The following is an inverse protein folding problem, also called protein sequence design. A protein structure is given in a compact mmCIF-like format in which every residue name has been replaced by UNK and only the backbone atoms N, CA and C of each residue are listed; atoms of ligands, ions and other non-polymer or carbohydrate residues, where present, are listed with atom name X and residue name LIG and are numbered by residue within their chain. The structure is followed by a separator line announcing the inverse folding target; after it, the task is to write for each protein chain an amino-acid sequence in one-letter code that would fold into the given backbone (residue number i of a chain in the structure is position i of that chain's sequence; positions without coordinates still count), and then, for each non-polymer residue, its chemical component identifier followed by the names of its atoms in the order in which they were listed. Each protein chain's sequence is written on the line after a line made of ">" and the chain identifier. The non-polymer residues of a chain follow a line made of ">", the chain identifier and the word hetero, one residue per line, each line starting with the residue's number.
data_IF_161799987845
#
_entry.id   IF_161799987845
#
_cell.length_a   1.000
_cell.length_b   1.000
_cell.length_c   1.000
_cell.angle_alpha   90.00
_cell.angle_beta   90.00
_cell.angle_gamma   90.00
#
_symmetry.space_group_name_H-M   'P 1'
#
loop_
_entity.id
_entity.type
_entity.pdbx_description
1 polymer ?
#
# COMPACT_ATOMS: atom_id res chain seq x y z
N UNK A 1 -9.89 -52.91 -23.51
CA UNK A 1 -8.59 -51.58 -23.56
C UNK A 1 -8.30 -50.44 -22.64
N UNK A 2 -7.63 -50.58 -21.77
CA UNK A 2 -7.50 -50.04 -20.79
C UNK A 2 -7.13 -48.43 -20.75
N UNK A 3 -7.56 -47.72 -19.90
CA UNK A 3 -7.47 -46.70 -19.82
C UNK A 3 -6.45 -46.31 -18.53
N UNK A 4 -5.21 -45.31 -18.83
CA UNK A 4 -4.20 -45.24 -17.57
C UNK A 4 -4.79 -43.86 -17.34
N UNK A 5 -5.09 -43.42 -15.96
CA UNK A 5 -5.03 -42.54 -15.01
C UNK A 5 -3.46 -42.18 -14.88
N UNK A 6 -2.88 -41.04 -14.85
CA UNK A 6 -1.78 -40.91 -14.12
C UNK A 6 -2.41 -39.82 -12.97
N UNK A 7 -2.08 -40.85 -11.86
CA UNK A 7 -2.10 -39.52 -10.73
C UNK A 7 -0.60 -39.10 -10.14
N UNK A 8 -0.85 -37.61 -10.33
CA UNK A 8 0.23 -37.09 -10.18
C UNK A 8 0.64 -36.79 -7.97
N UNK A 9 1.56 -37.81 -7.83
CA UNK A 9 1.81 -37.82 -6.52
C UNK A 9 2.79 -36.19 -6.07
N UNK A 10 2.42 -35.93 -4.82
CA UNK A 10 3.02 -34.97 -3.98
C UNK A 10 3.98 -35.90 -3.77
N UNK A 11 5.32 -35.44 -3.55
CA UNK A 11 6.49 -36.08 -2.82
C UNK A 11 6.88 -35.38 -1.64
N UNK A 12 6.12 -35.92 -0.43
CA UNK A 12 6.62 -35.50 1.03
C UNK A 12 7.73 -36.29 0.87
N UNK A 13 8.91 -35.68 1.18
CA UNK A 13 9.77 -36.51 1.66
C UNK A 13 10.15 -36.47 3.26
N UNK A 14 9.95 -37.43 3.62
CA UNK A 14 9.56 -37.91 5.14
C UNK A 14 11.34 -38.08 5.76
N UNK A 15 11.88 -37.37 6.77
CA UNK A 15 13.21 -37.72 6.93
C UNK A 15 13.36 -38.83 7.32
N UNK A 16 14.23 -40.02 7.05
CA UNK A 16 14.50 -40.90 6.97
C UNK A 16 15.80 -40.85 7.87
N UNK A 17 16.18 -41.12 9.33
CA UNK A 17 16.46 -41.14 10.41
C UNK A 17 17.93 -42.07 9.97
N UNK A 18 19.56 -41.70 9.41
CA UNK A 18 20.59 -43.06 9.32
C UNK A 18 21.52 -42.48 10.08
N UNK A 19 21.58 -43.20 11.76
CA UNK A 19 22.44 -43.16 12.09
C UNK A 19 24.19 -43.90 11.59
N UNK A 20 24.83 -43.15 11.31
CA UNK A 20 25.89 -43.95 10.95
C UNK A 20 27.03 -42.58 11.18
N UNK A 21 28.26 -42.93 11.80
CA UNK A 21 29.21 -42.59 12.50
C UNK A 21 30.05 -41.72 11.37
N UNK A 22 30.48 -40.35 12.07
CA UNK A 22 31.57 -40.30 12.28
C UNK A 22 32.51 -39.67 10.74
N UNK A 23 32.03 -38.08 9.84
CA UNK A 23 33.17 -37.38 9.94
C UNK A 23 32.41 -36.06 10.00
N UNK A 24 33.63 -35.42 10.93
CA UNK A 24 33.13 -33.90 11.16
C UNK A 24 33.40 -32.98 9.59
N UNK A 25 31.77 -32.76 8.82
CA UNK A 25 31.76 -31.78 7.62
C UNK A 25 30.99 -30.86 8.89
N UNK A 26 31.29 -30.19 9.21
CA UNK A 26 30.71 -28.54 9.96
C UNK A 26 30.84 -27.95 8.72
N UNK A 27 29.65 -27.71 7.64
CA UNK A 27 28.72 -27.25 6.92
C UNK A 27 28.40 -26.21 7.39
N UNK A 28 28.61 -24.99 7.87
CA UNK A 28 27.92 -24.34 8.70
C UNK A 28 26.73 -23.97 7.79
N UNK A 29 25.25 -24.48 8.43
CA UNK A 29 23.82 -24.52 8.27
C UNK A 29 24.10 -22.59 8.34
N UNK A 30 23.21 -22.69 6.66
CA UNK A 30 22.86 -21.10 6.39
C UNK A 30 21.84 -20.66 6.72
N UNK A 31 21.45 -19.51 7.15
CA UNK A 31 20.30 -18.64 8.36
C UNK A 31 20.10 -17.95 7.20
N UNK A 32 18.40 -18.16 7.13
CA UNK A 32 17.70 -17.27 6.41
C UNK A 32 17.28 -16.34 7.34
N UNK A 33 17.58 -14.55 6.75
CA UNK A 33 17.55 -13.88 7.36
C UNK A 33 16.92 -12.84 5.87
N UNK A 34 15.94 -12.09 6.62
CA UNK A 34 15.14 -11.22 5.69
C UNK A 34 15.47 -9.81 5.78
N UNK A 35 15.84 -9.18 4.90
CA UNK A 35 16.52 -7.71 4.45
C UNK A 35 15.88 -6.80 3.98
N UNK A 36 16.30 -5.51 4.21
CA UNK A 36 15.57 -4.29 3.80
C UNK A 36 16.47 -3.67 2.50
N UNK A 37 16.78 -3.14 1.68
CA UNK A 37 17.68 -2.94 0.66
C UNK A 37 17.03 -1.22 0.25
N UNK A 38 16.14 -1.41 0.83
CA UNK A 38 15.53 0.21 0.02
C UNK A 38 14.04 0.30 -0.18
N UNK A 39 13.95 1.17 -0.03
CA UNK A 39 12.26 1.65 -0.58
C UNK A 39 12.08 2.23 -2.33
N UNK A 40 10.71 2.07 -2.61
CA UNK A 40 10.16 2.89 -3.78
C UNK A 40 9.49 3.94 -3.31
N UNK A 41 9.49 5.25 -3.60
CA UNK A 41 8.40 6.47 -3.30
C UNK A 41 7.69 6.92 -4.33
N UNK A 42 6.63 6.47 -4.51
CA UNK A 42 5.64 7.08 -5.58
C UNK A 42 5.21 8.40 -5.44
N UNK A 43 5.22 9.02 -6.08
CA UNK A 43 4.34 10.43 -6.40
C UNK A 43 3.44 10.57 -7.61
N UNK A 44 2.29 10.86 -6.94
CA UNK A 44 1.01 11.72 -8.25
C UNK A 44 1.54 12.52 -8.81
N UNK A 45 2.52 12.95 -9.34
CA UNK A 45 2.73 14.48 -9.85
C UNK A 45 1.99 15.40 -9.88
N UNK A 46 1.87 16.13 -10.36
CA UNK A 46 0.98 17.39 -10.07
C UNK A 46 0.27 17.84 -11.15
N UNK A 47 -0.73 17.40 -11.67
CA UNK A 47 -1.72 17.72 -13.11
C UNK A 47 -1.91 19.06 -12.95
N UNK A 48 -2.02 20.16 -12.56
CA UNK A 48 -1.81 21.40 -12.70
C UNK A 48 -0.99 22.17 -12.99
N UNK A 49 0.26 21.59 -12.67
CA UNK A 49 1.54 21.97 -13.07
C UNK A 49 2.57 21.51 -14.21
N UNK A 50 1.28 20.40 -14.61
CA UNK A 50 1.90 19.47 -15.91
C UNK A 50 2.73 18.55 -15.56
N UNK A 51 2.60 17.74 -14.06
CA UNK A 51 4.51 17.22 -14.08
C UNK A 51 3.01 15.77 -13.60
N UNK A 52 3.87 14.78 -14.12
CA UNK A 52 3.54 13.26 -14.45
C UNK A 52 4.32 12.69 -12.82
N UNK A 53 2.91 11.40 -13.13
CA UNK A 53 3.74 10.65 -11.71
C UNK A 53 5.17 10.12 -12.19
N UNK A 54 5.99 10.13 -10.95
CA UNK A 54 7.09 9.26 -10.52
C UNK A 54 7.30 8.28 -9.86
N UNK A 55 8.33 7.59 -9.90
CA UNK A 55 8.88 6.74 -8.63
C UNK A 55 10.61 6.81 -8.99
N UNK A 56 10.28 7.04 -7.40
CA UNK A 56 11.99 7.18 -6.67
C UNK A 56 12.10 6.04 -6.30
N UNK A 57 13.81 5.83 -6.24
CA UNK A 57 14.36 4.90 -5.12
C UNK A 57 15.25 4.89 -4.30
N UNK A 58 14.76 5.09 -3.09
CA UNK A 58 15.92 5.12 -1.91
C UNK A 58 16.63 4.34 -1.66
N UNK A 59 18.03 4.38 -1.92
CA UNK A 59 19.31 3.04 -1.52
C UNK A 59 19.52 2.92 0.04
N UNK A 60 19.52 2.03 0.92
CA UNK A 60 19.97 1.97 2.30
C UNK A 60 21.50 1.84 1.88
N UNK A 61 22.12 0.93 1.11
CA UNK A 61 23.42 0.78 1.39
C UNK A 61 24.19 1.87 1.04
N UNK A 62 23.90 2.75 0.10
CA UNK A 62 24.06 3.51 -0.84
C UNK A 62 24.05 5.05 -0.15
N UNK A 63 22.83 4.76 1.00
CA UNK A 63 22.30 5.95 1.16
C UNK A 63 21.70 7.40 0.52
N UNK A 64 21.29 7.10 -0.87
CA UNK A 64 21.21 7.89 -1.87
C UNK A 64 19.33 7.76 -2.66
N UNK A 65 19.31 9.17 -3.12
CA UNK A 65 18.39 8.95 -4.05
C UNK A 65 18.23 8.34 -5.62
N UNK A 66 17.88 7.62 -5.90
CA UNK A 66 17.42 7.68 -7.67
C UNK A 66 15.71 7.96 -8.29
N UNK A 67 16.22 9.65 -8.19
CA UNK A 67 14.87 10.44 -8.58
C UNK A 67 14.37 10.32 -9.66
N UNK A 68 13.06 9.68 -10.23
CA UNK A 68 12.42 9.57 -11.32
C UNK A 68 13.24 7.94 -11.89
N UNK A 69 13.22 6.86 -11.02
CA UNK A 69 13.79 5.55 -11.19
C UNK A 69 12.93 4.90 -12.69
N UNK A 70 12.16 5.00 -12.35
CA UNK A 70 11.30 4.63 -13.21
C UNK A 70 11.39 5.19 -14.93
N UNK A 71 11.55 6.17 -15.30
CA UNK A 71 12.17 6.96 -16.28
C UNK A 71 13.12 7.20 -16.70
N UNK A 72 14.68 6.74 -15.53
CA UNK A 72 15.64 6.50 -15.86
C UNK A 72 15.82 4.40 -16.61
N UNK A 73 14.99 3.51 -16.08
CA UNK A 73 15.07 2.22 -16.44
C UNK A 73 14.66 1.77 -17.45
N UNK A 74 13.38 2.89 -18.09
CA UNK A 74 12.75 2.54 -19.28
C UNK A 74 12.74 3.60 -20.29
N UNK A 75 13.30 5.20 -20.33
CA UNK A 75 13.36 5.81 -21.29
C UNK A 75 11.99 6.70 -21.32
N UNK A 76 10.68 6.64 -20.79
CA UNK A 76 9.21 6.86 -20.96
C UNK A 76 9.00 7.61 -19.39
N UNK A 77 7.93 8.02 -19.78
CA UNK A 77 6.86 8.61 -18.17
C UNK A 77 6.40 7.48 -17.83
N UNK A 78 5.83 7.48 -16.82
CA UNK A 78 4.82 6.57 -16.18
C UNK A 78 3.67 7.38 -15.98
N UNK A 79 3.02 8.36 -16.31
CA UNK A 79 1.89 9.09 -16.83
C UNK A 79 1.33 9.39 -15.65
N UNK A 80 0.37 10.30 -15.66
CA UNK A 80 -0.61 11.13 -14.55
C UNK A 80 -0.82 10.81 -13.37
N UNK A 81 -1.19 11.07 -12.44
CA UNK A 81 -2.10 10.95 -11.50
C UNK A 81 -1.33 8.96 -10.75
N UNK A 82 -0.24 8.85 -11.01
CA UNK A 82 0.04 7.56 -10.37
C UNK A 82 -0.13 7.25 -8.76
N UNK A 83 -1.16 6.33 -8.51
CA UNK A 83 -1.55 6.26 -7.10
C UNK A 83 -1.54 5.13 -5.88
N UNK A 84 -0.75 4.45 -6.43
CA UNK A 84 -0.08 3.45 -5.63
C UNK A 84 0.92 2.21 -6.04
N UNK A 85 1.47 1.54 -5.35
CA UNK A 85 2.57 0.66 -5.87
C UNK A 85 2.40 -0.58 -4.75
N UNK A 86 2.53 -1.64 -5.14
CA UNK A 86 3.01 -2.79 -4.87
C UNK A 86 3.87 -4.09 -5.07
N UNK A 87 4.25 -4.64 -4.07
CA UNK A 87 5.11 -5.70 -4.93
C UNK A 87 4.06 -7.42 -4.02
N UNK A 88 4.44 -7.80 -5.14
CA UNK A 88 4.29 -9.19 -5.30
C UNK A 88 5.11 -10.22 -5.99
N UNK A 89 5.67 -11.34 -5.20
CA UNK A 89 6.72 -11.87 -5.42
C UNK A 89 7.98 -11.15 -6.37
N UNK A 90 8.29 -11.55 -7.56
CA UNK A 90 9.65 -10.63 -8.45
C UNK A 90 9.12 -9.48 -8.79
N UNK A 91 7.98 -8.95 -8.89
CA UNK A 91 7.33 -7.88 -9.54
C UNK A 91 7.00 -7.04 -8.71
N UNK A 92 6.73 -5.18 -8.94
CA UNK A 92 6.30 -4.42 -8.66
C UNK A 92 5.14 -3.87 -9.30
N UNK A 93 4.48 -3.83 -8.76
CA UNK A 93 2.41 -3.11 -9.69
C UNK A 93 2.46 -1.90 -9.11
N UNK A 94 2.52 -1.02 -10.46
CA UNK A 94 2.51 0.81 -10.43
C UNK A 94 1.44 0.75 -10.56
N UNK A 95 0.10 1.25 -10.22
CA UNK A 95 -1.39 1.59 -10.37
C UNK A 95 -1.32 3.48 -10.53
N UNK A 96 -1.95 3.60 -12.07
CA UNK A 96 -2.21 4.92 -12.58
C UNK A 96 -3.02 5.36 -13.54
N UNK A 97 -3.88 6.04 -12.14
CA UNK A 97 -5.10 6.43 -12.42
C UNK A 97 -5.95 6.79 -13.54
N UNK A 98 -4.80 8.19 -13.86
CA UNK A 98 -5.72 8.93 -15.29
C UNK A 98 -5.34 8.13 -16.91
N UNK A 99 -4.22 7.14 -17.14
CA UNK A 99 -4.00 6.59 -18.01
C UNK A 99 -4.84 5.39 -17.55
N UNK A 100 -5.24 5.35 -17.28
CA UNK A 100 -6.05 3.58 -16.47
C UNK A 100 -4.53 2.80 -16.98
N UNK A 101 -4.19 2.84 -16.46
CA UNK A 101 -2.63 2.01 -16.63
C UNK A 101 -2.13 0.88 -15.18
N UNK A 102 -2.08 0.15 -15.02
CA UNK A 102 -1.15 -0.22 -13.94
C UNK A 102 0.18 -0.98 -15.16
N UNK A 103 1.34 -0.82 -14.75
CA UNK A 103 2.73 -0.77 -15.03
C UNK A 103 3.34 -2.01 -14.12
N UNK A 104 3.71 -2.74 -14.75
CA UNK A 104 4.10 -4.69 -14.06
C UNK A 104 5.93 -4.30 -14.36
N UNK A 105 6.93 -4.10 -13.20
CA UNK A 105 7.95 -3.98 -13.57
C UNK A 105 9.00 -5.10 -12.82
N UNK A 106 9.97 -5.71 -13.18
CA UNK A 106 11.63 -6.43 -12.52
C UNK A 106 11.18 -5.20 -11.21
N UNK A 107 10.93 -6.51 -9.86
CA UNK A 107 11.60 -5.36 -8.52
C UNK A 107 13.01 -4.95 -8.21
N UNK A 108 14.06 -5.96 -9.15
CA UNK A 108 15.01 -5.26 -8.50
C UNK A 108 15.80 -4.28 -9.75
N UNK A 109 15.26 -3.96 -11.06
CA UNK A 109 15.68 -2.86 -12.00
C UNK A 109 14.78 -2.05 -12.15
N UNK A 110 13.54 -2.21 -11.99
CA UNK A 110 11.90 -1.63 -12.66
C UNK A 110 12.07 -1.43 -14.39
N UNK A 111 12.42 -2.03 -14.52
CA UNK A 111 12.46 -2.34 -16.03
C UNK A 111 10.93 -2.97 -16.12
N UNK A 112 10.20 -2.60 -17.12
CA UNK A 112 8.73 -2.55 -17.37
C UNK A 112 8.87 -4.29 -18.11
N UNK A 113 8.01 -4.91 -17.45
CA UNK A 113 7.73 -6.81 -18.23
C UNK A 113 6.25 -6.40 -18.63
N UNK A 114 5.69 -5.70 -18.19
CA UNK A 114 3.93 -5.50 -18.86
C UNK A 114 3.48 -3.94 -18.82
N UNK A 115 2.61 -3.42 -19.92
CA UNK A 115 1.57 -2.52 -19.58
C UNK A 115 0.79 -3.06 -19.80
N UNK A 116 -0.63 -2.98 -18.24
CA UNK A 116 -2.06 -3.40 -18.99
C UNK A 116 -2.78 -2.21 -18.86
N UNK A 117 -3.32 -1.99 -19.89
CA UNK A 117 -4.40 -0.96 -20.36
C UNK A 117 -5.57 -1.55 -19.66
N UNK A 118 -6.28 -0.90 -18.42
CA UNK A 118 -7.43 -1.36 -17.78
C UNK A 118 -8.37 -1.23 -18.20
N UNK A 119 -9.02 -0.52 -19.23
CA UNK A 119 -10.11 -0.39 -20.04
C UNK A 119 -10.45 -1.47 -21.12
N UNK A 120 -8.88 -1.89 -21.66
CA UNK A 120 -8.70 -2.80 -22.65
C UNK A 120 -8.83 -4.24 -22.22
N UNK A 121 -8.74 -4.23 -20.48
CA UNK A 121 -8.92 -5.38 -19.79
C UNK A 121 -10.22 -5.70 -19.24
N UNK A 122 -10.85 -4.68 -19.36
CA UNK A 122 -12.15 -4.64 -18.20
C UNK A 122 -13.72 -4.04 -19.09
N UNK A 123 -13.50 -3.06 -20.43
CA UNK A 123 -14.03 -2.12 -20.96
C UNK A 123 -14.18 -0.80 -20.15
N UNK A 124 -14.35 0.17 -20.72
CA UNK A 124 -14.78 1.39 -20.60
C UNK A 124 -15.41 1.74 -19.50
N UNK A 125 -16.40 1.24 -18.59
CA UNK A 125 -17.52 1.56 -17.59
C UNK A 125 -16.40 0.93 -16.25
N UNK A 126 -15.87 -0.41 -15.95
CA UNK A 126 -15.18 -0.68 -15.47
C UNK A 126 -13.29 -0.22 -15.10
N UNK A 127 -13.18 -0.35 -16.07
CA UNK A 127 -11.52 -0.22 -15.72
C UNK A 127 -11.17 1.37 -15.97
N UNK A 128 -11.95 2.02 -15.47
CA UNK A 128 -11.70 3.18 -15.62
C UNK A 128 -11.33 3.34 -13.81
N UNK A 129 -10.20 4.52 -13.35
CA UNK A 129 -9.81 4.71 -12.86
C UNK A 129 -9.12 3.59 -11.56
N UNK A 130 -8.28 2.89 -11.62
CA UNK A 130 -7.58 1.95 -10.98
C UNK A 130 -6.88 2.92 -9.69
N UNK A 131 -7.23 2.25 -8.27
CA UNK A 131 -6.72 2.95 -7.31
C UNK A 131 -5.54 2.45 -6.40
N UNK A 132 -5.77 1.16 -5.86
CA UNK A 132 -5.16 0.25 -5.11
C UNK A 132 -4.89 -1.01 -5.57
N UNK A 133 -3.81 -1.88 -5.08
CA UNK A 133 -3.83 -3.22 -5.22
C UNK A 133 -3.54 -4.46 -4.24
N UNK A 134 -3.42 -4.91 -4.25
CA UNK A 134 -2.95 -6.55 -3.30
C UNK A 134 -2.89 -7.62 -3.93
N UNK A 135 -1.49 -8.32 -3.63
CA UNK A 135 -1.75 -9.92 -4.79
C UNK A 135 -1.17 -10.71 -3.63
N UNK A 136 -2.54 -11.50 -3.91
CA UNK A 136 -2.64 -13.05 -3.18
C UNK A 136 -3.26 -14.26 -4.36
N UNK A 137 -2.21 -15.27 -3.77
CA UNK A 137 -3.00 -16.92 -4.41
C UNK A 137 -2.32 -16.58 -5.86
N UNK A 138 -1.56 -15.99 -6.57
CA UNK A 138 -1.15 -16.03 -7.94
C UNK A 138 -2.12 -14.45 -8.67
N UNK A 139 -2.92 -14.14 -7.83
CA UNK A 139 -3.69 -12.68 -8.38
C UNK A 139 -3.25 -11.50 -7.55
N UNK A 140 -3.33 -10.40 -9.14
CA UNK A 140 -3.22 -9.15 -8.07
C UNK A 140 -4.69 -8.79 -8.24
N UNK A 141 -4.91 -7.96 -6.67
CA UNK A 141 -6.89 -7.35 -6.95
C UNK A 141 -6.37 -6.04 -6.65
N UNK A 142 -7.22 -5.17 -7.53
CA UNK A 142 -7.08 -4.18 -8.06
C UNK A 142 -8.49 -3.40 -7.52
N UNK A 143 -8.36 -2.41 -7.28
CA UNK A 143 -9.84 -1.66 -6.94
C UNK A 143 -9.71 -0.43 -8.54
N UNK A 144 -11.22 -0.36 -8.69
CA UNK A 144 -11.47 0.38 -9.73
C UNK A 144 -12.83 1.33 -9.22
N UNK A 145 -13.07 2.42 -9.41
CA UNK A 145 -14.02 3.50 -9.23
C UNK A 145 -14.66 3.07 -10.27
N UNK A 146 -14.68 3.20 -11.24
CA UNK A 146 -15.34 2.13 -12.31
C UNK A 146 -16.72 2.66 -12.52
N UNK A 147 -18.28 2.25 -12.40
CA UNK A 147 -19.37 2.94 -12.44
C UNK A 147 -19.63 3.69 -11.45
N UNK A 148 -19.24 3.98 -10.34
CA UNK A 148 -19.13 5.00 -8.82
C UNK A 148 -19.27 6.60 -9.69
N UNK A 149 -18.50 7.11 -11.11
CA UNK A 149 -18.62 8.27 -11.65
C UNK A 149 -19.55 8.20 -11.73
N UNK A 150 -20.48 7.53 -12.20
CA UNK A 150 -22.06 7.57 -12.85
C UNK A 150 -23.09 7.37 -11.67
N UNK A 151 -23.03 7.15 -10.47
CA UNK A 151 -23.49 6.80 -9.48
C UNK A 151 -23.90 5.42 -9.41
N UNK A 152 -22.94 4.67 -9.53
CA UNK A 152 -22.96 2.79 -9.89
C UNK A 152 -22.34 2.95 -8.40
N UNK A 153 -21.87 1.46 -8.38
CA UNK A 153 -20.80 1.06 -8.12
C UNK A 153 -19.41 0.69 -8.36
N UNK A 154 -18.25 0.81 -7.53
CA UNK A 154 -16.69 0.57 -8.38
C UNK A 154 -16.90 -1.32 -7.51
N UNK A 155 -15.67 -1.80 -8.46
CA UNK A 155 -15.36 -3.32 -8.30
C UNK A 155 -13.93 -3.28 -7.91
N UNK A 156 -13.69 -4.66 -7.59
CA UNK A 156 -12.19 -5.10 -7.38
C UNK A 156 -11.91 -6.31 -8.67
N UNK A 157 -11.04 -6.15 -9.80
CA UNK A 157 -11.14 -7.41 -10.19
C UNK A 157 -9.69 -8.06 -9.81
N UNK A 158 -9.25 -9.30 -9.91
CA UNK A 158 -8.74 -10.15 -9.88
C UNK A 158 -7.74 -10.13 -11.45
N UNK A 159 -6.64 -10.19 -11.36
CA UNK A 159 -5.82 -10.18 -12.76
C UNK A 159 -4.38 -11.38 -12.50
N UNK A 160 -4.70 -12.15 -13.07
CA UNK A 160 -3.48 -13.01 -12.96
C UNK A 160 -1.97 -12.82 -13.04
N UNK A 161 -1.27 -13.21 -11.95
CA UNK A 161 0.26 -12.53 -11.95
C UNK A 161 1.30 -12.95 -13.10
N UNK A 162 0.96 -13.76 -14.05
CA UNK A 162 1.72 -14.48 -14.72
C UNK A 162 1.45 -14.73 -16.37
N UNK A 163 -0.05 -14.10 -16.95
CA UNK A 163 -0.54 -14.05 -18.07
C UNK A 163 -1.36 -12.94 -18.28
N UNK A 164 -1.56 -11.78 -16.64
CA UNK A 164 -2.17 -10.77 -17.06
C UNK A 164 -3.53 -10.70 -17.22
N UNK A 165 -4.19 -12.08 -17.67
CA UNK A 165 -5.39 -12.13 -17.94
C UNK A 165 -6.62 -11.37 -16.72
N UNK A 166 -7.59 -11.11 -17.26
CA UNK A 166 -9.02 -10.85 -16.16
C UNK A 166 -9.07 -12.15 -15.81
N UNK A 167 -9.45 -12.65 -14.44
CA UNK A 167 -9.73 -13.95 -13.54
C UNK A 167 -10.96 -13.54 -13.31
N UNK A 168 -11.39 -12.87 -12.89
CA UNK A 168 -13.22 -12.34 -11.51
C UNK A 168 -12.84 -10.67 -11.76
N UNK A 169 -14.57 -10.37 -11.44
CA UNK A 169 -14.52 -8.97 -11.17
C UNK A 169 -15.59 -8.71 -9.65
N UNK A 170 -15.50 -8.31 -8.83
CA UNK A 170 -16.49 -8.23 -7.31
C UNK A 170 -16.73 -7.16 -7.72
N UNK A 171 -18.44 -6.83 -7.46
CA UNK A 171 -19.17 -5.64 -7.68
C UNK A 171 -19.08 -5.32 -6.15
N UNK A 172 -18.69 -4.31 -5.61
CA UNK A 172 -18.30 -3.43 -4.10
C UNK A 172 -18.89 -2.72 -3.65
N UNK A 173 -18.58 -1.64 -3.23
CA UNK A 173 -19.41 -0.33 -2.82
C UNK A 173 -18.83 1.43 -3.64
N UNK A 174 -19.30 2.09 -3.39
CA UNK A 174 -18.76 3.37 -4.40
C UNK A 174 -17.48 3.94 -3.90
N UNK A 175 -17.03 4.36 -5.01
CA UNK A 175 -15.18 4.84 -4.98
C UNK A 175 -14.77 4.09 -4.02
N UNK A 176 -14.46 2.62 -4.15
CA UNK A 176 -13.55 1.66 -3.63
C UNK A 176 -11.80 2.36 -3.85
N UNK A 177 -11.34 2.60 -2.85
CA UNK A 177 -9.68 2.94 -2.69
C UNK A 177 -8.82 2.39 -1.85
N UNK A 178 -8.54 2.60 -0.59
CA UNK A 178 -7.46 0.91 -0.16
C UNK A 178 -8.07 -0.31 -0.53
N UNK A 179 -7.65 -1.23 -0.56
CA UNK A 179 -7.66 -2.79 0.04
C UNK A 179 -6.70 -3.74 0.58
N UNK A 180 -7.10 -4.83 1.30
CA UNK A 180 -6.57 -5.29 2.14
C UNK A 180 -6.96 -6.90 2.21
N UNK A 181 -6.18 -7.74 2.43
CA UNK A 181 -6.71 -9.27 2.83
C UNK A 181 -6.01 -9.57 3.98
N UNK A 182 -7.02 -10.08 4.53
CA UNK A 182 -7.05 -10.96 6.46
C UNK A 182 -8.17 -11.87 6.15
N UNK A 183 -8.00 -13.09 6.48
CA UNK A 183 -8.26 -14.25 6.90
C UNK A 183 -9.08 -15.27 5.77
N UNK A 184 -8.66 -15.20 4.59
CA UNK A 184 -9.16 -15.81 3.19
C UNK A 184 -10.07 -14.79 2.54
N UNK A 185 -10.79 -12.94 3.45
CA UNK A 185 -11.42 -12.18 2.72
C UNK A 185 -10.48 -10.98 2.14
N UNK A 186 -10.99 -10.37 0.91
CA UNK A 186 -10.24 -8.86 0.40
C UNK A 186 -11.03 -7.82 1.72
N UNK A 187 -10.92 -6.85 2.22
CA UNK A 187 -11.33 -5.81 2.84
C UNK A 187 -11.52 -4.68 1.82
N UNK A 188 -12.29 -4.18 1.18
CA UNK A 188 -12.05 -2.60 0.46
C UNK A 188 -12.75 -1.42 0.95
N UNK A 189 -11.76 0.02 1.08
CA UNK A 189 -12.80 1.03 1.95
C UNK A 189 -13.47 1.49 0.64
N UNK A 190 -14.06 1.72 0.77
CA UNK A 190 -15.37 2.58 -0.19
C UNK A 190 -15.96 3.95 -0.11
N UNK A 191 -14.99 4.92 -0.07
CA UNK A 191 -15.05 6.04 0.39
C UNK A 191 -16.02 7.22 0.32
N UNK A 192 -17.05 6.88 -1.06
CA UNK A 192 -18.01 7.38 -1.77
C UNK A 192 -18.09 8.97 -2.37
N UNK A 193 -16.43 8.83 -2.48
CA UNK A 193 -15.85 10.52 -2.66
C UNK A 193 -15.59 11.00 -2.02
N UNK A 194 -15.84 10.66 -0.52
CA UNK A 194 -15.98 11.82 0.67
C UNK A 194 -17.35 12.29 0.39
N UNK A 195 -18.47 11.96 -0.03
CA UNK A 195 -19.97 12.60 0.09
C UNK A 195 -20.61 12.20 1.27
N UNK A 196 -20.33 11.14 2.25
CA UNK A 196 -20.42 10.38 3.67
C UNK A 196 -22.29 10.02 3.22
N UNK A 197 -22.72 9.83 1.68
CA UNK A 197 -24.19 9.02 1.59
C UNK A 197 -24.53 7.90 2.13
N UNK A 198 -23.33 6.94 1.27
CA UNK A 198 -23.10 5.72 1.23
C UNK A 198 -21.92 4.73 1.55
N UNK A 199 -20.97 5.37 2.50
CA UNK A 199 -19.57 5.24 2.64
C UNK A 199 -20.15 3.91 3.15
N UNK A 200 -18.90 2.43 2.76
CA UNK A 200 -18.80 1.22 3.63
C UNK A 200 -17.24 0.55 3.61
N UNK A 201 -17.47 -0.72 4.23
CA UNK A 201 -16.39 -1.54 4.07
C UNK A 201 -17.34 -2.53 3.10
N UNK A 202 -16.50 -3.31 2.33
CA UNK A 202 -17.10 -4.42 1.35
C UNK A 202 -15.92 -5.25 1.80
N UNK A 203 -16.50 -6.31 2.18
CA UNK A 203 -15.73 -7.89 2.45
C UNK A 203 -16.32 -8.95 1.09
N UNK A 204 -14.93 -9.27 0.86
CA UNK A 204 -14.66 -10.63 -0.55
C UNK A 204 -14.71 -11.46 0.61
N UNK A 205 -15.20 -12.55 0.52
CA UNK A 205 -14.70 -14.05 0.44
C UNK A 205 -14.09 -14.64 -0.48
N UNK A 206 -12.83 -15.07 -0.61
CA UNK A 206 -12.14 -15.57 -1.45
C UNK A 206 -12.41 -16.93 -2.20
N UNK A 207 -12.47 -17.76 -1.34
CA UNK A 207 -13.68 -18.99 -1.31
C UNK A 207 -14.62 -18.93 -2.20
N UNK A 208 -15.79 -18.30 -1.95
CA UNK A 208 -16.83 -18.53 -2.21
C UNK A 208 -17.72 -17.11 -3.65
N UNK A 209 -16.51 -16.63 -3.24
CA UNK A 209 -16.83 -15.06 -4.04
C UNK A 209 -17.75 -14.23 -3.79
N UNK A 210 -18.30 -14.52 -2.35
CA UNK A 210 -19.22 -13.63 -2.02
C UNK A 210 -19.05 -12.40 -1.82
N UNK A 211 -19.98 -11.49 -1.73
CA UNK A 211 -19.58 -9.97 -1.22
C UNK A 211 -20.53 -9.51 0.09
N UNK A 212 -19.89 -8.67 0.99
CA UNK A 212 -21.00 -8.65 1.89
C UNK A 212 -20.08 -6.78 2.30
N UNK A 213 -21.40 -6.05 2.62
CA UNK A 213 -20.88 -4.36 2.81
C UNK A 213 -21.53 -4.83 4.67
N UNK A 214 -20.04 -4.13 5.08
CA UNK A 214 -20.46 -3.36 6.40
C UNK A 214 -20.46 -1.84 6.58
N UNK A 215 -21.87 -1.79 7.10
CA UNK A 215 -22.27 0.00 7.06
C UNK A 215 -22.40 -0.15 8.40
N UNK A 216 -21.57 0.84 8.85
CA UNK A 216 -21.96 1.93 10.48
C UNK A 216 -22.17 3.07 10.59
N UNK A 217 -22.57 3.55 11.17
CA UNK A 217 -22.68 5.21 11.43
C UNK A 217 -21.48 5.63 12.01
N UNK A 218 -20.30 4.92 11.95
CA UNK A 218 -18.94 5.84 11.96
C UNK A 218 -18.56 5.48 11.01
N UNK A 219 -18.64 4.91 9.99
CA UNK A 219 -18.22 4.52 8.72
C UNK A 219 -18.39 5.89 7.76
N UNK A 220 -17.69 7.24 7.34
CA UNK A 220 -17.67 8.48 7.20
C UNK A 220 -16.97 8.75 5.61
N UNK A 221 -15.79 8.28 5.93
CA UNK A 221 -14.93 8.57 4.66
C UNK A 221 -13.16 7.51 4.57
N UNK A 222 -13.64 6.10 4.53
CA UNK A 222 -12.62 5.28 4.57
C UNK A 222 -12.21 5.45 3.40
N UNK A 223 -10.66 5.18 3.53
CA UNK A 223 -9.85 5.50 2.76
C UNK A 223 -8.53 4.56 2.43
N UNK A 224 -7.80 4.41 3.03
CA UNK A 224 -6.96 3.45 3.58
C UNK A 224 -7.23 2.17 4.49
N UNK A 225 -6.81 1.26 4.28
CA UNK A 225 -6.94 -0.27 4.48
C UNK A 225 -5.62 -1.05 4.79
N UNK A 226 -5.39 -1.77 6.17
CA UNK A 226 -4.48 -2.26 6.07
C UNK A 226 -4.91 -3.60 7.42
N UNK A 227 -3.64 -4.88 7.19
CA UNK A 227 -3.94 -6.41 8.44
C UNK A 227 -2.77 -5.56 8.85
N UNK A 228 -3.00 -6.00 10.42
CA UNK A 228 -2.67 -6.12 11.15
C UNK A 228 -2.49 -7.42 12.32
N UNK A 229 -2.04 -8.66 12.00
CA UNK A 229 -2.03 -9.75 12.12
C UNK A 229 -3.61 -10.43 11.47
N UNK A 230 -4.23 -10.91 12.35
CA UNK A 230 -5.43 -10.96 11.94
C UNK A 230 -7.06 -9.94 11.87
N UNK A 231 -6.12 -8.92 12.43
CA UNK A 231 -7.12 -7.61 12.30
C UNK A 231 -6.86 -6.59 11.26
N UNK A 232 -8.33 -6.28 10.92
CA UNK A 232 -8.10 -5.46 9.97
C UNK A 232 -8.43 -4.01 10.48
N UNK A 233 -7.60 -2.81 9.80
CA UNK A 233 -8.12 -1.76 10.11
C UNK A 233 -7.91 -0.74 9.35
N UNK A 234 -8.90 0.46 9.46
CA UNK A 234 -8.83 1.38 8.24
C UNK A 234 -9.15 2.76 8.61
N UNK A 235 -8.37 3.91 8.08
CA UNK A 235 -8.04 5.24 8.02
C UNK A 235 -9.34 5.63 7.39
N UNK A 236 -9.98 6.31 8.24
CA UNK A 236 -11.39 7.07 7.86
C UNK A 236 -10.98 8.75 8.01
N UNK A 237 -11.01 9.60 6.77
CA UNK A 237 -10.75 11.23 6.46
C UNK A 237 -12.02 11.44 7.47
N UNK A 238 -12.69 11.10 8.01
CA UNK A 238 -13.69 11.78 8.76
C UNK A 238 -15.13 12.75 7.53
N UNK A 239 -15.02 13.76 8.12
CA UNK A 239 -16.48 15.33 7.47
C UNK A 239 -15.50 15.94 7.86
N UNK A 240 -15.92 17.34 6.58
CA UNK A 240 -15.85 18.58 7.00
C UNK A 240 -16.82 19.74 7.53
N UNK A 241 -16.45 20.49 8.21
CA UNK A 241 -17.33 21.45 8.63
C UNK A 241 -17.40 22.31 7.22
N UNK A 242 -18.69 23.64 7.76
CA UNK A 242 -19.08 24.24 6.77
C UNK A 242 -17.45 25.44 6.56
N UNK A 243 -16.57 25.17 7.58
CA UNK A 243 -15.42 25.88 7.59
C UNK A 243 -14.61 25.16 6.77
N UNK A 244 -14.57 24.18 6.35
CA UNK A 244 -13.99 22.78 5.52
C UNK A 244 -12.82 22.46 6.56
N UNK A 245 -12.77 22.63 8.35
CA UNK A 245 -12.23 21.65 9.32
C UNK A 245 -12.47 20.04 9.11
N UNK A 246 -10.87 19.35 9.10
CA UNK A 246 -11.37 18.30 9.11
C UNK A 246 -12.01 17.79 10.79
N UNK A 247 -13.04 16.92 10.58
CA UNK A 247 -13.38 16.23 11.76
C UNK A 247 -13.74 14.54 12.02
N UNK A 248 -13.12 14.24 12.99
CA UNK A 248 -13.35 12.72 13.28
C UNK A 248 -12.59 12.02 12.35
N UNK A 249 -11.39 12.19 11.56
CA UNK A 249 -10.59 11.49 10.87
C UNK A 249 -9.89 10.69 11.81
N UNK A 250 -9.20 9.45 11.55
CA UNK A 250 -8.65 8.36 12.60
C UNK A 250 -8.84 7.25 11.63
N UNK A 251 -8.41 6.08 12.70
CA UNK A 251 -8.02 4.95 12.03
C UNK A 251 -9.12 4.67 13.55
N UNK A 252 -9.39 2.59 12.55
CA UNK A 252 -10.94 2.07 13.10
C UNK A 252 -10.32 0.81 12.77
N UNK A 253 -10.25 -0.06 14.20
CA UNK A 253 -10.34 -1.53 13.88
C UNK A 253 -11.69 -2.13 13.49
N UNK A 254 -11.87 -3.27 12.63
CA UNK A 254 -13.19 -3.86 12.23
C UNK A 254 -12.65 -5.59 13.53
N UNK A 255 -13.96 -5.30 13.89
CA UNK A 255 -13.84 -6.86 14.45
C UNK A 255 -13.99 -7.55 13.46
N UNK A 256 -13.64 -9.12 14.17
CA UNK A 256 -14.41 -10.40 13.23
C UNK A 256 -16.04 -10.49 13.25
N UNK A 257 -16.83 -9.83 13.98
CA UNK A 257 -18.07 -9.84 13.86
C UNK A 257 -18.50 -8.57 13.02
N UNK A 258 -17.63 -7.47 12.59
CA UNK A 258 -18.07 -6.66 11.96
C UNK A 258 -18.05 -5.49 12.72
N UNK A 259 -18.04 -5.49 14.15
CA UNK A 259 -17.88 -3.71 15.08
C UNK A 259 -16.98 -2.83 14.41
N UNK A 260 -17.05 -2.05 14.22
CA UNK A 260 -16.32 -0.81 13.91
C UNK A 260 -15.94 -0.19 14.95
N UNK A 261 -14.80 0.40 15.82
CA UNK A 261 -14.39 1.15 16.88
C UNK A 261 -13.00 2.01 16.49
N UNK A 262 -13.16 3.44 16.94
CA UNK A 262 -12.33 4.22 16.50
C UNK A 262 -11.03 3.74 17.28
N UNK A 263 -9.75 3.70 17.00
CA UNK A 263 -8.20 3.26 18.02
C UNK A 263 -7.45 4.43 18.37
N UNK A 264 -7.65 5.48 17.26
CA UNK A 264 -6.44 6.57 17.18
C UNK A 264 -6.81 7.14 15.90
N UNK A 265 -6.41 8.55 16.58
CA UNK A 265 -6.69 9.84 15.75
C UNK A 265 -5.44 9.70 14.48
N UNK A 266 -5.43 9.76 13.08
CA UNK A 266 -4.86 10.03 12.18
C UNK A 266 -5.27 10.75 10.66
N UNK A 267 -4.60 11.20 10.05
CA UNK A 267 -4.75 11.56 8.53
C UNK A 267 -3.95 10.68 7.74
N UNK A 268 -2.77 10.07 8.05
CA UNK A 268 -2.08 8.86 7.06
C UNK A 268 -1.95 8.03 8.07
N UNK A 269 -1.75 6.92 7.84
CA UNK A 269 -1.52 5.52 8.77
C UNK A 269 -0.44 4.09 8.21
N UNK A 270 0.28 3.93 8.93
CA UNK A 270 1.10 2.74 8.42
C UNK A 270 1.14 1.94 9.31
N UNK A 271 1.88 0.44 8.86
CA UNK A 271 2.04 -0.50 9.99
C UNK A 271 3.59 -0.94 10.12
N UNK A 272 4.38 -1.62 10.83
CA UNK A 272 4.95 -2.71 10.77
C UNK A 272 4.73 -3.84 11.30
N UNK A 273 4.15 -4.19 11.09
CA UNK A 273 3.14 -6.01 11.60
C UNK A 273 2.97 -5.98 12.96
N UNK A 274 3.09 -4.74 13.78
CA UNK A 274 2.51 -4.78 15.23
C UNK A 274 2.27 -3.90 15.65
N UNK A 275 2.68 -2.34 15.35
CA UNK A 275 2.14 -1.20 15.63
C UNK A 275 1.32 -0.73 14.47
N UNK A 276 0.90 0.05 14.64
CA UNK A 276 0.12 1.36 13.92
C UNK A 276 0.40 2.32 13.88
N UNK A 277 1.21 3.25 13.29
CA UNK A 277 1.80 4.18 13.18
C UNK A 277 0.59 5.96 12.48
N UNK A 278 0.66 6.47 12.85
CA UNK A 278 -0.44 7.59 12.35
C UNK A 278 0.78 8.97 12.12
N UNK A 279 0.17 9.86 11.23
CA UNK A 279 -0.10 11.28 11.13
C UNK A 279 -1.28 11.83 11.28
N UNK A 280 -1.56 12.61 12.48
CA UNK A 280 -2.63 13.02 12.62
C UNK A 280 -2.31 14.97 12.68
N UNK A 281 -2.91 15.45 11.32
CA UNK A 281 -2.52 16.88 10.47
C UNK A 281 -4.11 17.20 9.73
N UNK A 282 -5.26 17.05 10.50
CA UNK A 282 -6.41 17.45 9.93
C UNK A 282 -6.27 18.96 9.45
N UNK A 283 -7.14 18.93 8.52
CA UNK A 283 -7.30 19.97 7.51
C UNK A 283 -8.33 21.03 8.53
N UNK A 284 -7.35 22.23 8.31
CA UNK A 284 -7.49 23.60 9.73
C UNK A 284 -7.24 23.63 10.75
N UNK A 285 -6.79 22.07 11.05
CA UNK A 285 -5.88 22.02 12.53
C UNK A 285 -4.70 22.96 12.87
N UNK A 286 -4.56 23.52 13.29
CA UNK A 286 -2.65 24.27 14.07
C UNK A 286 -2.11 23.46 13.93
N UNK A 287 -1.95 22.44 14.53
CA UNK A 287 -0.71 21.41 14.52
C UNK A 287 -0.83 19.85 14.40
N UNK A 288 -0.14 19.48 14.06
CA UNK A 288 0.62 18.17 13.60
C UNK A 288 0.46 17.13 14.65
N UNK A 289 0.20 16.25 14.71
CA UNK A 289 0.77 15.38 16.04
C UNK A 289 0.87 13.79 15.64
N UNK A 290 1.96 13.29 15.77
CA UNK A 290 2.55 11.62 15.40
C UNK A 290 1.89 10.72 16.56
N UNK A 291 1.45 9.85 16.18
CA UNK A 291 0.73 8.73 17.71
C UNK A 291 0.98 7.64 16.99
N UNK A 292 1.21 6.36 17.96
CA UNK A 292 1.81 4.91 17.61
C UNK A 292 0.61 4.58 18.99
N UNK A 293 0.03 3.61 17.60
CA UNK A 293 -1.22 2.33 18.54
C UNK A 293 -0.47 1.17 18.58
N UNK A 294 -0.25 0.50 19.95
CA UNK A 294 -0.16 -0.86 20.15
C UNK A 294 -1.19 -1.55 20.17
N UNK A 295 -1.68 -2.61 18.90
CA UNK A 295 -2.28 -3.10 18.82
C UNK A 295 -2.67 -4.55 19.77
N UNK A 296 -1.33 -4.82 20.66
CA UNK A 296 -1.07 -6.01 21.43
C UNK A 296 -1.38 -5.19 22.73
N UNK A 297 -1.49 -4.15 23.05
CA UNK A 297 -1.82 -3.15 24.44
C UNK A 297 -2.72 -2.47 24.71
N UNK A 298 -3.28 -2.06 23.02
CA UNK A 298 -4.31 -1.10 23.31
C UNK A 298 -4.23 0.07 23.73
N UNK A 299 -3.13 0.67 24.13
CA UNK A 299 -2.31 2.02 24.03
C UNK A 299 -2.19 2.71 23.49
N UNK A 300 -1.82 4.07 23.29
CA UNK A 300 -1.12 5.01 22.09
C UNK A 300 -0.19 6.17 23.32
N UNK A 301 0.76 6.32 21.99
CA UNK A 301 1.51 7.09 22.83
C UNK A 301 1.96 8.05 21.81
N UNK A 302 2.93 9.12 21.90
CA UNK A 302 2.97 10.21 21.19
C UNK A 302 4.54 10.34 21.02
N UNK A 303 5.12 10.77 20.13
CA UNK A 303 6.57 10.55 19.48
C UNK A 303 6.26 12.27 18.79
N UNK A 304 7.43 13.15 18.48
CA UNK A 304 8.27 13.87 17.82
C UNK A 304 8.90 13.90 16.91
N UNK A 305 8.54 13.83 15.49
CA UNK A 305 9.53 13.45 14.58
C UNK A 305 10.44 14.98 14.08
N UNK A 306 11.30 14.92 14.05
CA UNK A 306 12.55 16.02 14.11
C UNK A 306 12.64 16.60 12.56
N UNK A 307 12.05 17.84 11.69
CA UNK A 307 12.64 17.76 10.66
C UNK A 307 11.04 18.12 9.42
N UNK A 308 10.11 17.49 10.17
CA UNK A 308 8.84 17.08 9.24
C UNK A 308 7.95 18.91 8.91
N UNK A 309 8.08 19.15 7.62
CA UNK A 309 7.38 20.30 7.47
C UNK A 309 5.90 20.55 7.13
N UNK A 310 5.45 19.32 6.09
CA UNK A 310 4.38 19.35 5.54
C UNK A 310 4.03 17.60 5.50
N UNK A 311 3.72 16.56 5.86
CA UNK A 311 3.60 15.15 6.33
C UNK A 311 2.74 14.77 5.04
N UNK A 312 3.01 13.70 4.08
CA UNK A 312 2.18 13.31 3.18
C UNK A 312 1.63 11.84 3.03
N UNK A 313 3.14 11.17 3.70
CA UNK A 313 3.08 9.50 3.51
C UNK A 313 4.10 9.20 4.79
N UNK A 314 3.33 8.19 5.53
CA UNK A 314 3.90 7.22 6.57
C UNK A 314 3.74 6.20 6.19
N UNK A 315 5.12 5.56 6.62
CA UNK A 315 5.85 3.75 6.19
C UNK A 315 7.00 3.71 7.20
N UNK A 316 6.34 2.39 7.73
CA UNK A 316 7.72 1.70 8.53
C UNK A 316 7.97 0.49 8.10
N UNK A 317 9.18 0.32 7.55
CA UNK A 317 10.34 -1.00 7.18
C UNK A 317 9.91 -2.41 8.40
N UNK A 318 9.29 -3.08 7.59
CA UNK A 318 8.63 -4.11 8.08
C UNK A 318 9.91 -4.85 8.69
N UNK A 319 10.86 -5.10 8.49
CA UNK A 319 12.56 -5.99 8.22
C UNK A 319 13.06 -5.27 9.33
N UNK A 320 13.25 -3.55 9.51
CA UNK A 320 14.28 -2.83 10.52
C UNK A 320 13.58 -2.32 11.45
N UNK A 321 12.13 -2.13 11.36
CA UNK A 321 11.03 -1.22 12.37
C UNK A 321 11.24 -0.24 11.89
N UNK A 322 12.52 1.01 10.97
CA UNK A 322 12.96 2.11 10.78
C UNK A 322 11.33 2.75 10.36
N UNK A 323 10.86 3.97 10.53
CA UNK A 323 9.70 4.53 10.54
C UNK A 323 10.37 6.10 8.92
N UNK A 324 9.84 6.02 8.36
CA UNK A 324 9.92 6.71 7.16
C UNK A 324 8.47 7.80 6.91
N UNK A 325 9.14 9.46 6.76
CA UNK A 325 7.83 9.67 6.52
C UNK A 325 8.38 10.84 5.35
N UNK A 326 7.53 10.75 4.54
CA UNK A 326 7.66 11.49 3.05
C UNK A 326 6.81 12.92 3.07
N UNK A 327 7.33 14.09 3.08
CA UNK A 327 7.06 15.27 3.21
C UNK A 327 7.00 16.07 2.35
N UNK A 328 6.18 17.04 1.72
CA UNK A 328 6.51 17.87 0.82
C UNK A 328 7.19 19.32 2.00
N UNK A 329 8.14 19.43 0.54
CA UNK A 329 8.70 21.23 0.67
C UNK A 329 7.86 22.20 1.34
N UNK A 330 8.49 22.91 1.74
CA UNK A 330 8.20 24.28 1.57
C UNK A 330 8.50 25.07 0.02
N UNK A 331 7.73 25.93 0.12
CA UNK A 331 7.49 26.47 -1.19
C UNK A 331 7.92 27.81 -0.93
N UNK A 332 9.63 28.34 -0.99
CA UNK A 332 10.01 29.61 -0.70
C UNK A 332 9.38 30.87 -0.82
N UNK A 333 8.01 31.12 -1.60
CA UNK A 333 7.58 32.02 -2.15
C UNK A 333 6.70 32.50 -1.72
N UNK A 334 5.80 31.43 -1.12
CA UNK A 334 4.55 31.55 -0.48
C UNK A 334 4.30 31.17 1.14
N UNK A 335 5.57 30.19 1.53
CA UNK A 335 5.34 29.33 2.91
C UNK A 335 4.42 28.55 3.07
N UNK A 336 3.91 27.98 1.93
CA UNK A 336 2.73 26.47 1.77
C UNK A 336 3.70 25.42 1.59
N UNK A 337 3.26 24.37 1.20
CA UNK A 337 3.38 23.16 1.00
C UNK A 337 3.31 23.46 -0.79
N UNK A 338 4.66 23.39 -0.99
CA UNK A 338 5.07 22.93 -2.33
C UNK A 338 4.48 21.70 -3.29
N UNK A 339 3.32 21.64 -3.46
CA UNK A 339 2.75 20.69 -3.98
C UNK A 339 3.30 20.14 -6.02
N UNK A 340 3.90 21.11 -6.42
CA UNK A 340 4.80 20.75 -7.60
C UNK A 340 6.63 20.72 -7.27
N UNK A 341 6.84 20.72 -5.71
CA UNK A 341 8.11 20.64 -5.88
C UNK A 341 8.51 19.42 -5.04
N UNK A 342 9.83 18.56 -5.83
CA UNK A 342 9.70 17.25 -5.06
C UNK A 342 10.06 17.61 -3.98
N UNK A 343 9.19 16.54 -3.07
CA UNK A 343 9.39 15.96 -1.94
C UNK A 343 10.44 15.60 -1.41
N UNK A 344 10.91 15.44 0.29
CA UNK A 344 11.82 14.75 1.00
C UNK A 344 11.23 13.59 1.78
N UNK A 345 12.49 12.54 2.02
CA UNK A 345 11.92 12.04 2.96
C UNK A 345 13.08 11.72 4.27
N UNK A 346 12.06 11.67 5.32
CA UNK A 346 12.84 11.38 7.03
C UNK A 346 12.66 10.22 7.20
N UNK A 347 14.34 9.49 7.16
CA UNK A 347 14.03 8.26 7.94
C UNK A 347 14.66 8.31 9.88
N UNK A 348 13.46 7.48 10.37
CA UNK A 348 13.86 7.40 11.86
C UNK A 348 14.49 6.14 12.38
N UNK A 349 14.67 5.61 13.38
CA UNK A 349 14.89 4.49 13.96
C UNK A 349 13.85 4.02 14.32
N UNK A 350 13.42 2.46 14.88
CA UNK A 350 12.89 1.84 15.20
C UNK A 350 11.72 2.65 16.75
N UNK A 351 12.90 3.25 17.61
CA UNK A 351 13.07 4.13 18.67
C UNK A 351 12.03 5.81 18.32
N UNK A 352 12.09 6.68 16.93
CA UNK A 352 11.41 7.32 16.48
C UNK A 352 12.81 8.28 16.48
N UNK A 353 13.64 8.04 16.35
CA UNK A 353 15.16 9.22 16.61
C UNK A 353 16.05 9.05 14.88
N UNK A 354 15.61 10.45 15.09
CA UNK A 354 15.79 10.77 13.60
C UNK A 354 17.43 10.09 13.01
N UNK A 355 17.54 9.94 11.83
CA UNK A 355 19.02 9.21 10.99
C UNK A 355 19.15 9.80 9.88
N UNK A 356 18.35 10.05 9.13
CA UNK A 356 18.69 10.44 7.98
C UNK A 356 17.91 11.43 6.82
N UNK A 357 18.03 12.41 6.33
CA UNK A 357 17.05 12.98 5.12
C UNK A 357 17.30 12.55 3.81
N UNK A 358 16.23 12.21 2.58
CA UNK A 358 16.89 11.63 1.86
C UNK A 358 16.01 13.01 0.68
N UNK A 359 16.38 13.70 -0.14
CA UNK A 359 16.14 14.67 -1.11
C UNK A 359 15.57 14.35 -2.20
N UNK A 360 14.41 15.32 -2.74
CA UNK A 360 14.48 14.51 -3.90
C UNK A 360 13.57 13.77 -4.58
N UNK A 361 13.04 13.20 -3.25
CA UNK A 361 12.42 11.34 -3.25
C UNK A 361 10.80 11.43 -4.87
N UNK A 362 10.33 12.77 -4.75
CA UNK A 362 8.62 12.40 -5.03
C UNK A 362 8.30 13.76 -5.17
N UNK A 363 7.59 13.98 -6.14
CA UNK A 363 6.41 15.10 -6.63
C UNK A 363 5.04 14.75 -6.16
N UNK A 364 4.52 15.51 -5.24
CA UNK A 364 3.05 14.90 -5.00
C UNK A 364 3.15 13.29 -4.41
N UNK A 365 3.53 13.13 -3.08
CA UNK A 365 4.39 11.54 -2.54
C UNK A 365 3.16 10.98 -2.77
N UNK A 366 2.64 9.87 -2.43
CA UNK A 366 0.90 9.11 -2.51
C UNK A 366 1.44 7.53 -2.03
N UNK A 367 2.39 6.70 -2.22
CA UNK A 367 2.70 5.45 -1.81
C UNK A 367 3.84 5.19 -2.08
N UNK A 368 4.17 4.12 -0.82
CA UNK A 368 5.77 3.71 -0.84
C UNK A 368 5.53 2.23 -0.72
N UNK A 369 6.45 1.40 -1.16
CA UNK A 369 6.69 0.20 -0.82
C UNK A 369 8.14 -0.12 -0.62
N UNK A 370 8.52 -1.16 0.53
CA UNK A 370 9.87 -1.65 0.83
C UNK A 370 10.36 -2.64 -0.72
N UNK A 371 12.03 -2.25 -0.68
CA UNK A 371 12.41 -3.57 -0.80
C UNK A 371 13.31 -4.51 -0.03
N UNK A 372 12.04 -5.42 -0.05
CA UNK A 372 12.56 -6.56 1.15
C UNK A 372 13.27 -7.55 -0.25
N UNK A 373 13.88 -8.42 0.43
CA UNK A 373 14.53 -10.04 0.02
C UNK A 373 15.13 -10.45 1.40
N UNK A 374 15.35 -11.63 1.00
CA UNK A 374 15.92 -13.04 1.61
C UNK A 374 17.15 -13.20 1.83
N UNK A 375 17.86 -13.17 2.32
CA UNK A 375 19.63 -13.36 2.52
C UNK A 375 19.91 -14.61 3.34
N UNK A 376 20.70 -15.65 2.49
CA UNK A 376 21.14 -16.76 3.40
C UNK A 376 23.11 -16.29 4.06
N UNK A 377 22.92 -16.54 5.30
CA UNK A 377 23.81 -15.96 5.87
C UNK A 377 24.38 -17.44 6.73
N UNK A 378 26.23 -17.28 7.04
CA UNK A 378 26.57 -18.11 8.17
C UNK A 378 26.43 -17.85 9.20
#
# INVERSE_FOLDING_TARGET
>A
MKKSLLSFAVLMMGAALFTACSNDDDTPELKKVDVSNGMFVVGSGNKKANIDGNVSYIDYQAGAVTANAFQKANGKSLGKTANYIVDYGSKLYIVVDAEATIWVCDKNTLSVVKQINTIDLLGEKDGVSPRAAVGENGNLYVTFYGDSNNGGNGIVAAIDTVNFAKQTTYTVGSYPDGLTIANGCIYVANSDYGNCKNPSISKIDLGSGKVEEIKDEVITNPMQILTLGSDVYYLDYGTYDASWNQMGAGVRKITASGEVTKVVDGTAMCTDGKKVYTVNAPYGAAETTYLIYDAATGTTTSWNPEGIFSPAVIAADPVTGNIFIVSYQENPETGYPGYALPSYTNQYDAQGKFVKKYENTATGPISVVFNTDVKYVQ
#
